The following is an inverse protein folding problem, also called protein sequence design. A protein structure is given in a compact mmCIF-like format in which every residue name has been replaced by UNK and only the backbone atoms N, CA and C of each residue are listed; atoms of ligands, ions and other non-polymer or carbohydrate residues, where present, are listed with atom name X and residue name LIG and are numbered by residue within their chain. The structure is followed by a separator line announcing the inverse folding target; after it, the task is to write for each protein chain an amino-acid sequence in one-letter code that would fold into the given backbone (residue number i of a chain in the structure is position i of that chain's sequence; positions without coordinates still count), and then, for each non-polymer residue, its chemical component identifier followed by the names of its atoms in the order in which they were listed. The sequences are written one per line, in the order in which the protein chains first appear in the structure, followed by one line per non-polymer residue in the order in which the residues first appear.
data_IF_053708642803
#
_entry.id   IF_053708642803
#
_cell.length_a   1.000
_cell.length_b   1.000
_cell.length_c   1.000
_cell.angle_alpha   90.00
_cell.angle_beta   90.00
_cell.angle_gamma   90.00
#
_symmetry.space_group_name_H-M   'P 1'
#
loop_
_entity.id
_entity.type
_entity.pdbx_description
1 polymer ?
#
# COMPACT_ATOMS: atom_id res chain seq x y z
N UNK A 1 -16.42 8.74 -16.25
CA UNK A 1 -15.65 10.01 -15.31
C UNK A 1 -15.50 8.36 -14.42
N UNK A 2 -14.37 8.45 -14.03
CA UNK A 2 -13.78 7.15 -13.18
C UNK A 2 -14.21 8.20 -11.57
N UNK A 3 -15.11 6.61 -10.76
CA UNK A 3 -15.23 7.34 -9.13
C UNK A 3 -13.99 7.58 -8.39
N UNK A 4 -14.10 8.89 -8.03
CA UNK A 4 -13.35 8.81 -6.43
C UNK A 4 -13.37 8.52 -5.40
N UNK A 5 -12.77 6.98 -5.40
CA UNK A 5 -12.47 6.21 -4.09
C UNK A 5 -12.41 6.45 -2.74
N UNK A 6 -11.24 6.73 -2.67
CA UNK A 6 -10.21 7.84 -1.91
C UNK A 6 -9.90 9.10 -1.63
N UNK A 7 -10.29 9.78 -0.66
CA UNK A 7 -10.36 11.34 -1.23
C UNK A 7 -9.60 12.37 0.58
N UNK A 8 -8.23 12.72 0.28
CA UNK A 8 -7.56 12.94 1.73
C UNK A 8 -8.02 14.80 1.38
N UNK A 9 -8.20 15.27 2.17
CA UNK A 9 -8.22 16.65 2.22
C UNK A 9 -7.81 17.26 3.37
N UNK A 10 -7.09 18.42 3.08
CA UNK A 10 -6.10 19.06 4.39
C UNK A 10 -5.52 18.37 5.53
N UNK A 11 -5.28 17.19 5.16
CA UNK A 11 -5.13 16.08 6.55
C UNK A 11 -3.95 17.10 6.87
N UNK A 12 -3.91 16.88 8.54
CA UNK A 12 -2.93 17.11 9.25
C UNK A 12 -2.28 16.21 10.02
N UNK A 13 -1.68 15.45 10.18
CA UNK A 13 -0.69 14.48 11.51
C UNK A 13 -0.06 15.04 12.56
N UNK A 14 0.21 14.94 13.44
CA UNK A 14 1.43 15.33 14.37
C UNK A 14 1.79 14.39 15.73
N UNK A 15 2.89 14.09 15.79
CA UNK A 15 3.61 13.34 16.54
C UNK A 15 4.36 14.61 17.79
N UNK A 16 3.38 14.67 18.98
CA UNK A 16 3.44 15.84 19.86
C UNK A 16 3.65 16.47 19.20
N UNK A 17 4.77 17.62 19.07
CA UNK A 17 4.70 18.94 18.98
C UNK A 17 4.85 19.62 17.81
N UNK A 18 5.54 17.72 16.82
CA UNK A 18 6.16 17.80 15.49
C UNK A 18 5.48 17.66 14.35
N UNK A 19 4.69 18.21 13.60
CA UNK A 19 4.02 17.81 12.47
C UNK A 19 3.91 17.35 11.29
N UNK A 20 3.84 16.19 10.93
CA UNK A 20 4.63 15.36 9.94
C UNK A 20 3.82 15.28 9.01
N UNK A 21 2.56 15.64 9.06
CA UNK A 21 1.96 15.81 7.95
C UNK A 21 1.07 17.59 7.87
N UNK A 22 1.03 17.96 6.98
CA UNK A 22 0.63 19.53 6.95
C UNK A 22 -0.20 20.31 6.52
N UNK A 23 -1.17 19.72 6.09
CA UNK A 23 -2.49 19.99 5.18
C UNK A 23 -2.38 19.23 3.82
N UNK A 24 -2.34 17.95 3.28
CA UNK A 24 -2.11 17.72 2.15
C UNK A 24 -3.09 17.15 1.12
N UNK A 25 -3.55 17.08 0.52
CA UNK A 25 -5.13 16.69 -0.52
C UNK A 25 -4.19 15.96 -1.10
N UNK A 26 -5.10 15.15 -1.70
CA UNK A 26 -4.73 13.79 -2.66
C UNK A 26 -5.95 13.09 -3.06
N UNK A 27 -6.37 12.09 -4.17
CA UNK A 27 -7.41 11.41 -4.85
C UNK A 27 -6.70 10.38 -5.17
N UNK A 28 -7.39 9.21 -4.90
CA UNK A 28 -7.08 7.81 -5.82
C UNK A 28 -8.35 7.66 -6.36
N UNK A 29 -8.73 6.75 -7.90
CA UNK A 29 -9.91 6.68 -8.30
C UNK A 29 -10.06 5.18 -8.38
N UNK A 30 -11.00 4.88 -8.61
CA UNK A 30 -11.65 3.29 -8.74
C UNK A 30 -10.37 2.56 -10.07
N UNK A 31 -9.79 1.14 -9.41
CA UNK A 31 -9.05 1.01 -10.42
C UNK A 31 -7.70 1.47 -10.42
N UNK A 32 -7.60 2.54 -10.16
CA UNK A 32 -6.09 3.85 -10.63
C UNK A 32 -5.23 2.51 -9.85
N UNK A 33 -3.45 2.93 -10.55
CA UNK A 33 -2.69 2.97 -9.35
C UNK A 33 -1.90 4.28 -9.03
N UNK A 34 -2.15 4.56 -8.52
CA UNK A 34 -1.74 5.76 -7.69
C UNK A 34 -0.12 5.50 -6.66
N UNK A 35 0.82 6.40 -7.53
CA UNK A 35 2.30 6.22 -6.41
C UNK A 35 2.34 7.72 -5.37
N UNK A 36 2.98 7.30 -4.36
CA UNK A 36 3.16 8.70 -3.42
C UNK A 36 4.68 8.63 -3.05
N UNK A 37 5.04 9.09 -3.63
CA UNK A 37 6.78 9.35 -3.47
C UNK A 37 7.17 10.55 -2.64
N UNK A 38 8.64 10.19 -2.26
CA UNK A 38 9.76 11.33 -1.16
C UNK A 38 10.20 10.56 -0.89
N UNK A 39 11.14 11.23 -0.29
CA UNK A 39 12.38 11.03 0.91
C UNK A 39 11.95 10.79 2.26
N UNK A 40 12.53 10.02 2.93
CA UNK A 40 12.44 9.77 4.25
C UNK A 40 12.20 10.78 5.00
N UNK A 41 11.25 10.24 5.92
CA UNK A 41 10.71 11.83 6.72
C UNK A 41 9.38 12.55 6.14
N UNK A 42 9.07 12.51 4.90
CA UNK A 42 8.66 13.08 4.14
C UNK A 42 6.96 12.83 4.47
N UNK A 43 6.65 12.22 5.34
CA UNK A 43 5.07 11.97 6.43
C UNK A 43 4.16 10.81 5.09
N UNK A 44 5.21 10.03 4.06
CA UNK A 44 4.11 9.15 3.87
C UNK A 44 4.02 7.74 4.62
N UNK A 45 4.56 7.31 5.33
CA UNK A 45 4.11 6.55 6.19
C UNK A 45 3.24 6.97 7.21
N UNK A 46 3.36 8.09 7.60
CA UNK A 46 2.28 9.09 8.47
C UNK A 46 0.90 9.05 7.63
N UNK A 47 1.20 9.26 6.62
CA UNK A 47 -0.11 9.50 5.83
C UNK A 47 -0.84 8.31 5.83
N UNK A 48 -0.47 6.95 5.57
CA UNK A 48 -0.88 5.85 5.22
C UNK A 48 -1.96 5.49 6.89
N UNK A 49 -0.89 5.72 7.58
CA UNK A 49 -1.21 5.49 9.06
C UNK A 49 -2.45 5.68 9.67
N UNK A 50 -2.64 7.36 8.96
CA UNK A 50 -3.89 8.08 9.41
C UNK A 50 -4.74 7.53 8.26
N UNK A 51 -4.47 7.20 7.20
CA UNK A 51 -5.94 6.69 6.05
C UNK A 51 -6.24 5.67 6.53
N UNK A 52 -5.40 4.50 7.68
CA UNK A 52 -5.81 3.14 7.77
C UNK A 52 -6.67 3.54 9.50
N UNK A 53 -6.65 4.55 9.97
CA UNK A 53 -7.06 4.91 11.19
C UNK A 53 -5.95 4.59 12.12
N UNK A 54 -5.02 3.88 12.29
CA UNK A 54 -3.68 3.28 12.74
C UNK A 54 -3.44 5.15 13.91
N UNK A 55 -3.90 5.62 13.27
CA UNK A 55 -3.26 7.03 13.98
C UNK A 55 -4.09 8.20 13.15
N UNK A 56 -4.92 9.09 14.63
CA UNK A 56 -5.44 9.86 15.05
C UNK A 56 -5.21 11.15 14.00
N UNK A 57 -5.95 11.55 13.05
CA UNK A 57 -5.56 13.18 12.50
C UNK A 57 -5.88 14.12 13.51
N UNK A 58 -5.09 15.15 13.37
CA UNK A 58 -5.36 16.27 13.87
C UNK A 58 -6.31 17.63 13.22
N UNK A 59 -6.65 17.19 12.03
CA UNK A 59 -7.28 18.49 11.06
C UNK A 59 -7.13 17.49 9.77
N UNK A 60 -8.44 18.02 8.88
CA UNK A 60 -8.41 17.49 7.09
C UNK A 60 -9.79 16.46 7.56
N UNK A 61 -9.85 15.97 6.52
CA UNK A 61 -10.75 14.62 6.25
C UNK A 61 -10.14 13.42 5.69
N UNK A 62 -10.26 12.29 5.65
CA UNK A 62 -10.35 11.33 4.62
C UNK A 62 -11.71 10.56 4.62
N UNK A 63 -11.93 10.59 2.99
CA UNK A 63 -13.19 10.00 2.55
C UNK A 63 -13.24 8.76 2.04
N UNK A 64 -13.70 7.43 2.25
CA UNK A 64 -13.71 6.44 1.42
C UNK A 64 -14.87 6.30 1.03
N UNK A 65 -15.26 5.91 -0.60
CA UNK A 65 -16.61 5.45 -1.18
C UNK A 65 -17.40 7.07 -0.64
N UNK A 66 -17.05 8.45 -0.87
CA UNK A 66 -17.83 9.42 -0.39
C UNK A 66 -18.06 9.88 0.91
N UNK A 67 -17.60 8.90 1.77
CA UNK A 67 -17.69 8.88 2.86
C UNK A 67 -16.94 9.00 4.28
N UNK A 68 -16.77 10.25 4.95
CA UNK A 68 -15.90 10.33 6.02
C UNK A 68 -15.50 8.79 6.86
N UNK A 69 -14.13 8.65 7.14
CA UNK A 69 -13.54 7.64 8.19
C UNK A 69 -13.07 7.95 8.94
N UNK A 70 -13.06 9.27 9.44
CA UNK A 70 -12.43 9.86 10.32
C UNK A 70 -12.99 9.16 11.39
N UNK A 71 -12.18 9.12 12.54
CA UNK A 71 -12.49 8.00 13.80
C UNK A 71 -12.82 6.24 13.46
N UNK A 72 -12.97 6.01 12.58
CA UNK A 72 -12.76 4.37 12.36
C UNK A 72 -11.64 3.96 12.29
N UNK A 73 -11.56 2.92 13.06
CA UNK A 73 -10.14 1.89 13.28
C UNK A 73 -10.12 0.71 12.32
N UNK A 74 -8.43 0.46 12.18
CA UNK A 74 -8.05 -0.67 11.04
C UNK A 74 -9.03 -1.87 10.96
N UNK A 75 -10.05 -2.30 11.77
CA UNK A 75 -11.13 -3.55 11.64
C UNK A 75 -12.20 -3.20 11.44
N UNK A 76 -12.32 -1.98 11.57
CA UNK A 76 -13.72 -1.26 10.63
C UNK A 76 -13.34 -1.57 9.11
N UNK A 77 -12.13 -0.75 8.79
CA UNK A 77 -11.67 -0.48 7.59
C UNK A 77 -11.79 -1.48 6.66
N UNK A 78 -10.93 -2.71 7.33
CA UNK A 78 -10.69 -3.60 5.88
C UNK A 78 -11.92 -4.51 6.27
N UNK A 79 -13.01 -4.37 7.14
CA UNK A 79 -14.69 -5.03 6.21
C UNK A 79 -14.98 -4.04 5.43
N UNK A 80 -14.46 -2.78 5.40
CA UNK A 80 -15.12 -1.93 4.46
C UNK A 80 -13.93 -2.08 2.73
N UNK A 81 -13.18 -3.12 2.91
CA UNK A 81 -12.39 -3.31 1.94
C UNK A 81 -11.05 -2.48 1.34
N UNK A 82 -10.92 -1.54 2.91
CA UNK A 82 -8.97 -1.07 2.53
C UNK A 82 -8.56 -1.94 3.11
N UNK A 83 -7.41 -2.35 3.04
CA UNK A 83 -6.40 -3.43 3.39
C UNK A 83 -4.85 -2.67 3.30
N UNK A 84 -4.21 -2.68 4.17
CA UNK A 84 -2.38 -2.33 3.86
C UNK A 84 -1.97 -3.15 3.82
N UNK A 85 -0.28 -3.54 3.52
CA UNK A 85 0.53 -3.68 3.61
C UNK A 85 2.03 -3.10 4.24
N UNK A 86 1.54 -3.26 5.58
CA UNK A 86 2.43 -1.71 6.04
C UNK A 86 4.39 -2.05 5.70
N UNK A 87 4.99 -1.24 6.51
CA UNK A 87 6.32 -1.27 6.06
C UNK A 87 6.80 -2.19 6.99
N UNK A 88 7.82 -3.16 7.37
CA UNK A 88 8.59 -3.81 8.14
C UNK A 88 7.72 -5.77 7.79
N UNK A 89 7.06 -5.44 7.07
CA UNK A 89 6.10 -7.16 6.50
C UNK A 89 4.86 -7.12 7.56
N UNK A 90 5.01 -7.46 8.60
CA UNK A 90 4.48 -7.78 9.83
C UNK A 90 3.59 -9.15 9.80
N UNK A 91 4.35 -10.17 9.07
CA UNK A 91 3.68 -11.42 9.03
C UNK A 91 4.03 -11.89 10.73
N UNK A 92 2.76 -12.60 10.51
CA UNK A 92 3.13 -13.84 11.92
C UNK A 92 3.72 -14.92 11.87
N UNK A 93 5.33 -14.21 12.60
CA UNK A 93 6.53 -15.38 12.22
C UNK A 93 6.57 -16.64 13.42
N UNK A 94 5.49 -16.68 13.98
CA UNK A 94 5.45 -18.38 14.74
C UNK A 94 4.01 -18.65 14.08
N UNK A 95 3.78 -18.27 13.18
CA UNK A 95 2.26 -19.00 12.09
C UNK A 95 3.19 -19.35 10.58
N UNK A 96 2.58 -21.15 10.23
CA UNK A 96 3.00 -21.16 8.72
C UNK A 96 2.41 -19.99 7.92
N UNK A 97 3.06 -20.12 6.45
CA UNK A 97 2.77 -19.44 5.43
C UNK A 97 1.27 -19.47 5.36
N UNK A 98 0.35 -20.59 5.31
CA UNK A 98 -1.16 -21.53 4.91
C UNK A 98 -1.70 -20.02 6.28
N UNK A 99 -1.56 -20.76 7.21
CA UNK A 99 -2.10 -19.91 8.95
C UNK A 99 -1.82 -18.06 8.44
N UNK A 100 -1.13 -17.15 8.02
CA UNK A 100 -1.11 -16.48 7.73
C UNK A 100 -1.66 -15.47 6.78
N UNK A 101 -2.03 -16.54 5.33
CA UNK A 101 -3.06 -16.10 4.59
C UNK A 101 -4.36 -15.97 5.15
N UNK A 102 -4.95 -17.46 5.89
CA UNK A 102 -6.32 -17.41 6.66
C UNK A 102 -6.55 -16.58 7.32
N UNK A 103 -5.18 -15.99 8.23
CA UNK A 103 -5.52 -14.93 9.14
C UNK A 103 -6.02 -13.59 8.46
N UNK A 104 -5.33 -13.25 6.96
CA UNK A 104 -6.21 -11.92 6.25
C UNK A 104 -7.48 -12.51 5.66
N UNK A 105 -7.81 -13.32 5.68
CA UNK A 105 -9.23 -13.81 5.24
C UNK A 105 -10.34 -13.87 6.64
N UNK A 106 -9.54 -13.12 8.01
CA UNK A 106 -10.80 -13.64 9.25
C UNK A 106 -11.31 -12.90 9.20
N UNK A 107 -11.77 -11.37 8.24
CA UNK A 107 -12.90 -10.86 8.41
C UNK A 107 -14.43 -11.44 7.57
N UNK A 108 -14.05 -12.51 6.80
CA UNK A 108 -14.69 -12.79 5.86
C UNK A 108 -15.38 -14.46 6.46
N UNK A 109 -16.71 -15.05 6.06
CA UNK A 109 -17.49 -16.06 6.48
C UNK A 109 -17.27 -17.14 5.09
N UNK A 110 -17.18 -16.98 3.86
CA UNK A 110 -17.43 -17.58 2.69
C UNK A 110 -16.31 -18.81 2.21
N UNK A 111 -15.74 -19.91 3.09
CA UNK A 111 -15.21 -20.69 3.21
C UNK A 111 -14.35 -20.96 2.02
N UNK A 112 -15.21 -21.95 0.82
CA UNK A 112 -14.93 -22.26 -0.06
C UNK A 112 -14.42 -21.33 -0.81
N UNK A 113 -14.97 -19.91 -1.15
CA UNK A 113 -13.92 -19.09 -1.65
C UNK A 113 -13.03 -18.72 -0.97
N UNK A 114 -12.45 -18.45 0.11
CA UNK A 114 -10.94 -18.35 0.72
C UNK A 114 -10.46 -19.54 0.20
N UNK A 115 -10.32 -20.44 0.24
CA UNK A 115 -9.29 -21.38 -0.24
C UNK A 115 -9.40 -21.09 -1.75
N UNK A 116 -10.36 -20.96 -2.91
CA UNK A 116 -9.71 -20.44 -3.82
C UNK A 116 -8.90 -19.41 -4.09
N UNK A 117 -8.82 -18.55 -3.05
CA UNK A 117 -8.21 -17.18 -3.33
C UNK A 117 -6.63 -17.89 -2.16
N UNK A 118 -6.82 -18.51 -1.83
CA UNK A 118 -5.22 -19.10 -1.04
C UNK A 118 -4.81 -19.28 -3.14
N UNK A 119 -5.45 -20.38 -3.48
CA UNK A 119 -4.89 -21.22 -4.62
C UNK A 119 -4.31 -19.98 -5.40
N UNK A 120 -5.24 -18.87 -5.92
CA UNK A 120 -4.73 -17.91 -6.62
C UNK A 120 -3.72 -16.67 -6.34
N UNK A 121 -3.63 -16.66 -4.77
CA UNK A 121 -2.24 -16.21 -4.09
C UNK A 121 -0.77 -17.00 -4.21
N UNK A 122 -1.32 -18.15 -4.20
CA UNK A 122 -0.34 -19.37 -4.25
C UNK A 122 0.47 -19.51 -5.84
N UNK A 123 -1.22 -19.31 -6.85
CA UNK A 123 -0.51 -19.02 -8.29
C UNK A 123 0.40 -17.23 -8.51
N UNK A 124 0.25 -16.41 -7.77
CA UNK A 124 0.79 -15.27 -8.22
C UNK A 124 2.67 -15.35 -6.86
N UNK A 125 1.99 -16.29 -6.13
CA UNK A 125 3.25 -16.89 -5.30
C UNK A 125 4.07 -17.96 -5.17
N UNK A 126 4.27 -18.66 -6.53
CA UNK A 126 4.35 -20.07 -6.25
C UNK A 126 5.59 -20.62 -5.11
N UNK A 127 6.52 -19.87 -4.80
CA UNK A 127 7.54 -19.94 -3.41
C UNK A 127 6.84 -20.23 -2.17
N UNK A 128 5.87 -19.40 -2.29
CA UNK A 128 4.82 -19.58 -0.77
C UNK A 128 4.33 -20.87 -0.47
N UNK A 129 3.45 -21.82 -1.88
CA UNK A 129 2.73 -23.29 -2.11
C UNK A 129 3.70 -24.06 -1.91
N UNK A 130 4.91 -24.12 -2.00
CA UNK A 130 6.07 -24.92 -1.74
C UNK A 130 6.48 -24.98 -0.44
N UNK A 131 6.40 -24.21 0.38
CA UNK A 131 6.65 -24.01 1.61
C UNK A 131 5.13 -23.83 2.76
N UNK A 132 4.21 -23.99 2.23
CA UNK A 132 2.90 -23.46 2.58
C UNK A 132 2.74 -23.93 4.35
N UNK A 133 3.32 -24.76 4.89
CA UNK A 133 3.24 -25.67 6.43
C UNK A 133 4.74 -24.84 6.96
N UNK A 134 5.15 -24.06 6.31
CA UNK A 134 6.72 -23.35 7.12
C UNK A 134 6.12 -22.54 7.80
N UNK A 135 6.95 -22.23 9.16
CA UNK A 135 7.11 -20.81 9.67
C UNK A 135 7.34 -19.94 9.23
N UNK A 136 6.66 -18.43 9.10
CA UNK A 136 6.89 -17.10 7.97
C UNK A 136 7.95 -16.59 8.91
N UNK A 137 8.15 -17.01 10.14
CA UNK A 137 9.22 -16.49 10.80
C UNK A 137 10.84 -16.90 9.93
N UNK A 138 10.71 -17.93 9.70
CA UNK A 138 12.24 -18.85 8.51
C UNK A 138 12.31 -18.36 7.10
N UNK A 139 11.18 -17.82 6.87
CA UNK A 139 11.14 -17.21 5.42
C UNK A 139 12.28 -16.30 5.17
N UNK A 140 13.08 -15.83 3.97
CA UNK A 140 13.64 -14.72 3.65
C UNK A 140 12.99 -13.07 3.98
N UNK A 141 13.66 -12.17 3.62
CA UNK A 141 12.84 -10.92 3.98
C UNK A 141 11.85 -10.78 2.62
N UNK A 142 12.69 -11.21 1.24
CA UNK A 142 11.46 -10.84 -0.23
C UNK A 142 10.21 -12.03 0.00
N UNK A 143 10.52 -13.48 0.68
CA UNK A 143 9.51 -13.81 0.75
C UNK A 143 8.25 -13.93 1.90
N UNK A 144 8.97 -13.27 2.71
CA UNK A 144 8.00 -12.54 4.03
C UNK A 144 7.06 -11.39 3.45
N UNK A 145 7.41 -10.56 2.73
CA UNK A 145 7.08 -9.46 1.87
C UNK A 145 5.70 -10.30 0.88
N UNK A 146 6.33 -11.19 0.21
CA UNK A 146 5.28 -11.75 -0.97
C UNK A 146 4.17 -12.54 0.22
N UNK A 147 4.16 -12.66 1.23
CA UNK A 147 3.54 -13.49 2.38
C UNK A 147 2.93 -12.19 2.96
N UNK A 148 2.94 -10.84 2.98
CA UNK A 148 2.45 -9.87 3.41
C UNK A 148 1.21 -9.41 2.58
N UNK A 149 2.01 -9.19 1.45
CA UNK A 149 0.94 -9.17 0.40
C UNK A 149 -0.18 -9.94 0.14
N UNK A 150 0.42 -11.36 -0.23
CA UNK A 150 -0.98 -12.16 -0.09
C UNK A 150 -2.04 -12.43 0.81
N UNK A 151 -1.57 -12.22 1.73
CA UNK A 151 -2.69 -11.84 3.51
C UNK A 151 -3.27 -10.66 2.90
N UNK A 152 -2.63 -9.61 2.35
CA UNK A 152 -3.83 -8.57 2.39
C UNK A 152 -4.71 -8.88 1.44
N UNK A 153 -4.09 -9.74 0.14
CA UNK A 153 -5.13 -9.83 -0.83
C UNK A 153 -5.95 -10.97 -0.72
N UNK A 154 -6.14 -11.81 0.55
CA UNK A 154 -7.01 -12.24 1.32
C UNK A 154 -8.57 -11.90 1.40
N UNK A 155 -8.22 -10.37 2.01
CA UNK A 155 -8.95 -9.56 2.35
C UNK A 155 -9.87 -8.85 1.35
N UNK A 156 -10.05 -9.61 -0.03
CA UNK A 156 -10.72 -8.85 -0.96
C UNK A 156 -10.33 -7.97 -1.19
N UNK A 157 -9.74 -6.59 -1.04
CA UNK A 157 -9.35 -5.12 -0.82
C UNK A 157 -10.10 -4.27 -1.91
N UNK A 158 -10.80 -3.99 -2.15
CA UNK A 158 -11.10 -2.58 -2.93
C UNK A 158 -10.01 -1.73 -3.11
N UNK A 159 -9.39 -1.01 -2.37
CA UNK A 159 -8.25 -0.71 -1.81
C UNK A 159 -7.10 -1.18 -1.32
N UNK A 160 -5.96 -1.07 -2.07
CA UNK A 160 -4.29 -1.70 -0.85
C UNK A 160 -3.59 -0.54 -0.95
N UNK A 161 -3.34 -0.65 0.12
CA UNK A 161 -2.12 0.24 0.47
C UNK A 161 -1.07 -0.22 0.60
N UNK A 162 0.12 0.28 0.19
CA UNK A 162 1.20 -0.49 0.13
C UNK A 162 2.74 0.81 0.83
N UNK A 163 3.26 0.21 2.09
CA UNK A 163 3.86 1.15 2.36
C UNK A 163 5.38 0.26 2.49
N UNK A 164 6.09 1.43 1.09
CA UNK A 164 7.47 0.75 0.81
C UNK A 164 7.43 -0.68 0.98
N UNK A 165 6.57 -1.86 0.26
CA UNK A 165 7.21 -2.69 -0.06
C UNK A 165 8.32 -3.41 -0.95
N UNK A 166 9.31 -2.66 -1.37
CA UNK A 166 10.31 -2.72 -2.07
C UNK A 166 11.31 -2.70 -1.01
N UNK A 167 11.24 -1.81 0.21
CA UNK A 167 12.61 -1.71 1.32
C UNK A 167 13.05 -3.22 1.51
N UNK A 168 14.66 -2.79 1.62
CA UNK A 168 15.43 -4.22 2.29
C UNK A 168 15.57 -5.20 1.64
N UNK A 169 15.12 -5.13 -0.04
CA UNK A 169 14.85 -6.24 -0.93
C UNK A 169 16.44 -6.28 -1.90
N UNK A 170 16.42 -7.21 -2.19
CA UNK A 170 17.45 -7.61 -3.61
C UNK A 170 16.31 -6.74 -4.56
N UNK A 171 17.42 -6.76 -5.73
CA UNK A 171 16.90 -6.16 -6.90
C UNK A 171 16.37 -7.00 -7.87
N UNK A 172 16.50 -8.56 -7.72
CA UNK A 172 15.46 -9.59 -8.17
C UNK A 172 14.23 -9.40 -7.94
N UNK A 173 13.89 -9.35 -6.12
CA UNK A 173 12.87 -9.25 -5.55
C UNK A 173 12.18 -7.41 -5.80
N UNK A 174 12.67 -6.83 -6.13
CA UNK A 174 12.11 -5.77 -6.08
C UNK A 174 11.30 -5.78 -7.32
N UNK A 175 12.22 -6.05 -8.29
CA UNK A 175 11.24 -6.23 -9.65
C UNK A 175 9.79 -7.49 -9.74
N UNK A 176 9.97 -8.85 -8.72
CA UNK A 176 8.86 -9.18 -8.78
C UNK A 176 7.77 -8.56 -7.57
N UNK A 177 8.09 -7.69 -6.95
CA UNK A 177 7.24 -6.74 -6.04
C UNK A 177 6.47 -5.79 -7.09
N UNK A 178 7.21 -4.89 -7.99
CA UNK A 178 6.18 -4.51 -8.56
C UNK A 178 6.04 -4.86 -10.01
N UNK A 179 6.26 -6.19 -10.59
CA UNK A 179 4.94 -6.94 -11.33
C UNK A 179 4.04 -7.18 -10.40
N UNK A 180 4.10 -7.44 -9.44
CA UNK A 180 3.04 -8.55 -8.99
C UNK A 180 1.42 -7.29 -7.97
N UNK A 181 2.57 -5.70 -7.85
CA UNK A 181 1.44 -4.80 -7.70
C UNK A 181 0.96 -4.44 -9.16
N UNK A 182 1.83 -4.24 -9.94
CA UNK A 182 1.17 -4.14 -11.69
C UNK A 182 -0.24 -4.85 -11.99
N UNK A 183 0.61 -6.07 -11.76
CA UNK A 183 -0.89 -7.16 -11.74
C UNK A 183 -1.88 -7.38 -10.84
N UNK A 184 -1.94 -6.89 -9.69
CA UNK A 184 -3.05 -6.81 -8.85
C UNK A 184 -3.80 -5.42 -9.48
N UNK A 185 -3.14 -4.25 -9.63
CA UNK A 185 -3.82 -3.25 -9.98
C UNK A 185 -4.43 -3.66 -11.41
N UNK A 186 -4.09 -4.56 -12.40
CA UNK A 186 -4.68 -4.63 -13.73
C UNK A 186 -5.81 -6.04 -13.47
N UNK A 187 -6.13 -5.88 -12.40
CA UNK A 187 -7.31 -7.11 -11.83
C UNK A 187 -8.19 -6.23 -11.34
N UNK A 188 -7.85 -4.76 -11.28
CA UNK A 188 -9.23 -4.34 -10.79
C UNK A 188 -9.41 -3.52 -9.16
N UNK A 189 -8.27 -4.02 -8.72
CA UNK A 189 -7.73 -3.41 -7.37
C UNK A 189 -6.99 -2.02 -7.35
N UNK A 190 -8.09 -0.97 -6.50
CA UNK A 190 -7.36 0.38 -6.78
C UNK A 190 -6.39 0.26 -5.94
N UNK A 191 -5.17 0.48 -5.96
CA UNK A 191 -3.79 0.69 -5.47
C UNK A 191 -3.19 2.33 -4.86
N UNK A 192 -2.96 2.13 -3.85
CA UNK A 192 -2.28 2.85 -3.20
C UNK A 192 -0.96 3.03 -2.84
N UNK A 193 0.21 3.01 -3.64
CA UNK A 193 1.53 2.62 -3.45
C UNK A 193 2.43 3.89 -2.90
N UNK A 194 3.06 3.65 -1.67
CA UNK A 194 4.12 4.48 -1.19
C UNK A 194 5.77 3.92 -1.71
N UNK A 195 6.57 4.84 -1.99
CA UNK A 195 7.36 4.45 -2.17
C UNK A 195 8.89 5.38 -2.31
N UNK A 196 10.08 5.07 -1.60
CA UNK A 196 11.28 6.09 -1.94
C UNK A 196 11.79 5.89 -3.77
N UNK A 197 11.39 4.97 -3.76
CA UNK A 197 12.38 4.08 -5.37
C UNK A 197 11.59 4.86 -6.44
N UNK A 198 11.32 6.78 -6.69
CA UNK A 198 10.82 7.45 -7.61
C UNK A 198 10.48 6.74 -8.72
N UNK A 199 11.91 6.48 -9.24
CA UNK A 199 11.74 5.80 -10.66
C UNK A 199 10.90 4.74 -11.14
N UNK A 200 10.62 3.81 -10.18
CA UNK A 200 10.32 2.18 -10.40
C UNK A 200 8.67 2.46 -9.93
N UNK A 201 8.46 3.11 -9.06
CA UNK A 201 7.31 3.75 -8.68
C UNK A 201 5.78 4.10 -9.31
N UNK A 202 6.72 5.49 -10.14
CA UNK A 202 5.84 5.99 -11.07
C UNK A 202 6.05 5.44 -12.72
N UNK A 203 7.38 4.34 -12.82
CA UNK A 203 7.45 3.73 -14.48
C UNK A 203 6.11 2.61 -14.08
N UNK A 204 5.31 2.32 -12.98
CA UNK A 204 4.23 1.27 -12.85
C UNK A 204 2.65 1.96 -12.94
N UNK A 205 3.04 3.67 -12.23
CA UNK A 205 1.78 4.15 -11.69
C UNK A 205 1.19 4.79 -12.81
N UNK A 206 -0.51 5.27 -12.63
CA UNK A 206 -1.05 6.00 -13.60
C UNK A 206 -0.65 7.11 -12.99
N UNK A 207 -1.23 7.89 -11.95
CA UNK A 207 -0.60 8.93 -11.40
C UNK A 207 0.62 9.02 -9.89
N UNK A 208 0.70 9.99 -9.87
CA UNK A 208 1.63 10.37 -9.24
C UNK A 208 1.14 11.62 -8.12
N UNK A 209 2.27 11.49 -6.84
CA UNK A 209 2.16 12.75 -5.65
C UNK A 209 3.23 12.51 -5.45
N UNK A 210 3.98 13.99 -5.52
CA UNK A 210 5.65 13.80 -4.40
C UNK A 210 5.19 14.95 -3.28
N UNK A 211 5.42 14.20 -2.46
CA UNK A 211 5.59 14.52 -1.13
C UNK A 211 6.73 14.97 -0.66
N UNK A 212 7.46 16.01 0.02
CA UNK A 212 8.43 16.48 0.30
C UNK A 212 7.92 17.28 2.07
N UNK A 213 8.72 17.18 3.32
CA UNK A 213 8.39 18.12 4.21
C UNK A 213 6.91 17.73 5.04
N UNK A 214 6.01 16.91 4.45
CA UNK A 214 4.74 16.82 5.12
C UNK A 214 3.75 17.64 4.02
N UNK A 215 4.32 18.11 2.72
CA UNK A 215 3.42 18.96 1.94
C UNK A 215 3.62 17.90 0.59
N UNK A 216 2.04 17.82 -0.26
CA UNK A 216 2.38 17.59 -1.10
C UNK A 216 3.16 18.93 -2.32
N UNK A 217 4.20 18.60 -2.91
CA UNK A 217 4.73 19.67 -3.69
C UNK A 217 4.38 19.69 -5.60
N UNK A 218 4.11 18.45 -5.89
CA UNK A 218 3.34 17.75 -7.04
C UNK A 218 3.11 16.58 -7.23
N UNK A 219 2.12 16.76 -7.92
CA UNK A 219 0.97 16.06 -8.46
C UNK A 219 0.46 15.98 -10.03
N UNK A 220 0.23 14.69 -10.89
CA UNK A 220 0.00 14.34 -11.89
C UNK A 220 -0.02 13.31 -12.71
N UNK A 221 0.40 13.00 -13.86
CA UNK A 221 -0.06 11.66 -14.83
C UNK A 221 1.85 10.81 -14.33
N UNK A 222 2.11 9.79 -13.83
CA UNK A 222 3.54 9.36 -13.45
C UNK A 222 4.25 9.58 -14.64
N UNK A 223 4.01 9.18 -16.01
CA UNK A 223 4.97 9.37 -17.44
C UNK A 223 5.52 10.72 -17.02
N UNK A 224 4.76 11.59 -16.91
CA UNK A 224 4.85 13.85 -17.29
C UNK A 224 5.72 13.57 -16.11
N UNK A 225 5.64 12.73 -15.12
CA UNK A 225 6.40 13.43 -13.39
C UNK A 225 7.69 12.77 -13.56
N UNK A 226 7.78 11.35 -14.08
CA UNK A 226 9.29 10.80 -14.26
C UNK A 226 10.09 11.46 -15.75
N UNK A 227 9.37 12.58 -16.58
CA UNK A 227 10.32 13.24 -16.97
C UNK A 227 10.39 14.80 -16.89
N UNK A 228 9.72 15.37 -15.37
CA UNK A 228 10.20 16.75 -15.40
C UNK A 228 11.10 16.93 -14.30
N UNK A 229 12.15 17.93 -14.42
CA UNK A 229 13.79 17.90 -14.25
C UNK A 229 13.53 17.80 -13.06
N UNK A 230 12.71 18.28 -11.80
CA UNK A 230 12.79 18.60 -10.37
C UNK A 230 12.78 16.99 -10.14
N UNK A 231 12.06 16.25 -10.35
CA UNK A 231 11.88 15.03 -9.56
C UNK A 231 13.00 13.95 -10.31
N UNK A 232 13.54 14.32 -11.41
CA UNK A 232 14.76 13.87 -11.63
C UNK A 232 15.58 14.20 -10.72
N UNK A 233 16.24 15.38 -11.03
CA UNK A 233 17.06 16.04 -9.35
C UNK A 233 16.90 15.76 -8.18
N UNK A 234 15.50 15.51 -7.64
CA UNK A 234 15.67 15.41 -6.55
C UNK A 234 15.74 13.73 -6.13
N UNK A 235 15.53 13.05 -6.88
CA UNK A 235 14.81 11.27 -6.56
C UNK A 235 14.99 10.48 -7.55
N UNK A 236 15.98 10.77 -8.85
CA UNK A 236 16.28 9.50 -9.70
C UNK A 236 17.29 10.20 -10.08
N UNK A 237 18.82 11.35 -8.95
CA UNK A 237 19.64 11.13 -9.33
C UNK A 237 20.53 11.61 -10.73
N UNK A 238 19.69 12.42 -11.29
CA UNK A 238 20.35 12.76 -12.90
C UNK A 238 20.18 14.92 -12.75
#
# INVERSE_FOLDING_TARGET
MTNILLKVTGLKVSYGGIQAVKGVDFEVREGELVSLIGSNGAGKTTTMKAITGILPINAGDIEYRGQSIRGQGPWDLVKQGLAMVPEGRGVFTRMSILENLQMGAYVREDAAAIEDDIDKVFGIFPRLQERAKQLAGTLSGGEQQMLAMGRALMSRPQVLLMDEPSMGLSPLMVEKIFEVVRDVSAQGVTVLLVEQNASRALSIADRGYVMDSGLITMAGDAKQLLKDPRVRAAYLGE
#
